data_IF_458912549950
#
_entry.id   IF_458912549950
#
_cell.length_a   1.000
_cell.length_b   1.000
_cell.length_c   1.000
_cell.angle_alpha   90.00
_cell.angle_beta   90.00
_cell.angle_gamma   90.00
#
_symmetry.space_group_name_H-M   'P 1'
#
loop_
_entity.id
_entity.type
_entity.pdbx_description
1 polymer ?
#
# COMPACT_ATOMS: atom_id res chain seq x y z
N UNK A 1 -3.64 3.67 -12.79
CA UNK A 1 -3.56 3.45 -11.71
C UNK A 1 -4.03 5.03 -11.00
N UNK A 2 -4.60 4.92 -10.01
CA UNK A 2 -4.78 6.42 -9.35
C UNK A 2 -4.42 6.85 -8.02
N UNK A 3 -3.68 7.61 -7.90
CA UNK A 3 -2.72 7.77 -6.64
C UNK A 3 -3.18 9.47 -6.61
N UNK A 4 -3.73 9.08 -4.76
CA UNK A 4 -4.32 10.67 -4.49
C UNK A 4 -3.49 11.22 -3.10
N UNK A 5 -3.24 11.75 -2.78
CA UNK A 5 -2.23 12.42 -1.97
C UNK A 5 -3.77 12.73 -0.83
N UNK A 6 -3.89 12.34 0.11
CA UNK A 6 -5.49 12.57 0.82
C UNK A 6 -4.53 13.74 2.75
N UNK A 7 -3.32 13.07 2.68
CA UNK A 7 -2.60 14.36 4.08
C UNK A 7 -1.21 13.89 4.26
N UNK A 8 -0.50 14.67 3.80
CA UNK A 8 1.45 15.03 3.90
C UNK A 8 1.72 16.13 4.96
N UNK A 9 2.18 15.57 5.84
CA UNK A 9 2.59 16.45 6.94
C UNK A 9 3.98 16.07 7.43
N UNK A 10 5.07 16.94 8.13
CA UNK A 10 6.58 16.10 8.56
C UNK A 10 6.22 14.53 9.10
N UNK A 11 5.32 14.43 10.14
CA UNK A 11 5.48 13.33 10.45
C UNK A 11 4.40 12.06 10.14
N UNK A 12 3.51 12.50 9.35
CA UNK A 12 2.87 11.26 8.65
C UNK A 12 2.23 11.56 6.93
N UNK A 13 2.03 10.40 6.09
CA UNK A 13 1.42 10.72 4.75
C UNK A 13 -0.02 9.71 4.48
N UNK A 14 -0.57 10.20 3.85
CA UNK A 14 -1.80 9.22 3.62
C UNK A 14 -2.15 9.11 2.02
N UNK A 15 -1.78 8.39 1.49
CA UNK A 15 -2.37 8.45 -0.24
C UNK A 15 -3.27 7.27 0.02
N UNK A 16 -4.08 7.73 -1.20
CA UNK A 16 -5.28 6.74 -1.27
C UNK A 16 -4.80 6.09 -2.87
N UNK A 17 -4.83 5.05 -2.83
CA UNK A 17 -4.45 4.47 -4.42
C UNK A 17 -5.26 3.11 -4.83
N UNK A 18 -5.72 3.47 -5.80
CA UNK A 18 -6.59 2.89 -6.88
C UNK A 18 -6.33 1.83 -7.97
N UNK A 19 -6.10 1.12 -7.77
CA UNK A 19 -5.50 -0.27 -8.63
C UNK A 19 -6.44 -1.24 -9.52
N UNK A 20 -6.54 -0.91 -10.84
CA UNK A 20 -7.48 -2.16 -12.01
C UNK A 20 -6.96 -3.27 -11.51
N UNK A 21 -7.48 -4.11 -12.39
CA UNK A 21 -6.83 -5.42 -12.13
C UNK A 21 -5.76 -5.48 -12.97
N UNK A 22 -4.41 -5.96 -12.78
CA UNK A 22 -3.35 -5.68 -13.94
C UNK A 22 -2.33 -4.47 -13.21
N UNK A 23 -3.41 -3.70 -12.87
CA UNK A 23 -2.28 -2.39 -12.46
C UNK A 23 -1.22 -3.05 -11.01
N UNK A 24 -0.04 -2.18 -10.92
CA UNK A 24 -0.02 -2.63 -9.95
C UNK A 24 1.42 -1.19 -9.28
N UNK A 25 1.93 -1.48 -8.36
CA UNK A 25 2.86 -0.66 -7.96
C UNK A 25 3.94 -1.08 -8.22
N UNK A 26 5.02 -0.07 -8.52
CA UNK A 26 6.49 -0.66 -9.19
C UNK A 26 7.31 -0.72 -7.13
N UNK A 27 7.90 -1.86 -7.03
CA UNK A 27 8.62 -2.23 -5.87
C UNK A 27 9.40 -0.79 -5.60
N UNK A 28 9.49 -0.27 -4.14
CA UNK A 28 10.15 0.85 -3.98
C UNK A 28 10.62 0.53 -2.56
N UNK A 29 11.99 0.62 -1.92
CA UNK A 29 11.96 0.67 -0.79
C UNK A 29 12.33 2.04 -0.28
N UNK A 30 11.37 1.87 0.74
CA UNK A 30 11.12 3.08 1.88
C UNK A 30 12.29 3.03 3.20
N UNK A 31 12.90 4.69 3.24
CA UNK A 31 13.27 4.93 4.60
C UNK A 31 12.62 5.02 5.66
N UNK A 32 11.34 5.32 6.00
CA UNK A 32 10.20 5.19 6.67
C UNK A 32 9.15 4.19 6.94
N UNK A 33 8.64 3.46 8.00
CA UNK A 33 7.57 2.57 8.41
C UNK A 33 6.31 2.97 7.44
N UNK A 34 6.07 1.84 6.31
CA UNK A 34 4.71 2.03 5.83
C UNK A 34 3.27 1.16 6.28
N UNK A 35 2.68 1.47 6.40
CA UNK A 35 1.51 0.62 6.21
C UNK A 35 0.35 0.48 4.87
N UNK A 36 -0.35 -0.81 4.68
CA UNK A 36 -1.16 -0.63 3.61
C UNK A 36 -2.56 -0.85 4.25
N UNK A 37 -3.86 -0.45 4.20
CA UNK A 37 -5.01 -1.05 4.11
C UNK A 37 -5.97 -0.54 2.96
N UNK A 38 -6.43 -2.01 2.86
CA UNK A 38 -7.30 -2.70 2.01
C UNK A 38 -9.06 -2.33 1.73
N UNK A 39 -9.23 -0.89 1.49
CA UNK A 39 -10.71 -0.46 1.07
C UNK A 39 -11.33 -1.56 0.59
N UNK A 40 -10.91 -1.92 -0.25
CA UNK A 40 -11.95 -2.65 -1.47
C UNK A 40 -10.63 -3.59 -1.91
N UNK A 41 -11.54 -4.78 -2.78
CA UNK A 41 -11.04 -5.93 -3.85
C UNK A 41 -10.08 -6.64 -2.57
N UNK A 42 -8.63 -7.01 -3.25
CA UNK A 42 -8.07 -8.10 -2.73
C UNK A 42 -6.42 -8.42 -3.71
N UNK A 43 -5.93 -7.13 -3.14
CA UNK A 43 -4.43 -6.84 -3.79
C UNK A 43 -3.64 -8.13 -3.19
N UNK A 44 -2.78 -8.60 -3.82
CA UNK A 44 -1.37 -8.72 -3.59
C UNK A 44 -0.28 -8.35 -2.83
N UNK A 45 0.15 -8.00 -2.10
CA UNK A 45 1.19 -7.20 -1.28
C UNK A 45 2.33 -7.89 -1.22
N UNK A 46 4.05 -7.39 -1.80
CA UNK A 46 5.05 -7.82 -1.49
C UNK A 46 5.32 -7.10 0.01
N UNK A 47 5.87 -8.31 0.39
CA UNK A 47 7.07 -7.30 1.65
C UNK A 47 8.58 -8.23 1.98
N UNK A 48 9.21 -7.13 1.84
CA UNK A 48 10.90 -8.57 0.97
C UNK A 48 10.07 -9.64 0.14
N UNK A 49 10.72 -11.06 0.61
CA UNK A 49 10.65 -11.95 -0.30
C UNK A 49 9.34 -12.87 0.41
N UNK A 50 8.41 -11.87 0.60
CA UNK A 50 6.66 -12.62 0.98
C UNK A 50 5.77 -12.14 -0.26
N UNK A 51 5.13 -12.69 -0.18
CA UNK A 51 3.97 -12.01 -1.01
C UNK A 51 2.40 -12.88 -1.16
N UNK A 52 1.53 -12.14 -0.92
CA UNK A 52 0.40 -12.68 -0.21
C UNK A 52 -1.05 -11.72 -0.69
N UNK A 53 -2.32 -12.51 -0.86
CA UNK A 53 -3.14 -11.75 -1.05
C UNK A 53 -4.08 -11.19 -0.10
N UNK A 54 -4.10 -9.98 0.37
CA UNK A 54 -5.59 -9.95 1.56
C UNK A 54 -6.30 -8.99 0.88
N UNK A 55 -7.30 -9.46 2.05
CA UNK A 55 -8.81 -9.36 1.55
C UNK A 55 -9.46 -7.41 2.29
N UNK A 56 -10.46 -7.39 1.82
CA UNK A 56 -10.81 -5.95 2.23
C UNK A 56 -10.55 -6.21 3.69
N UNK A 57 -10.74 -4.91 4.38
CA UNK A 57 -10.48 -4.58 5.94
C UNK A 57 -9.51 -5.25 6.88
N UNK A 58 -8.27 -5.19 5.38
CA UNK A 58 -7.00 -6.01 6.18
C UNK A 58 -5.86 -4.95 6.44
N UNK A 59 -5.33 -4.49 7.41
CA UNK A 59 -3.95 -3.72 7.77
C UNK A 59 -3.13 -4.34 7.55
N UNK A 60 -1.56 -3.80 7.10
CA UNK A 60 -1.08 -4.89 6.58
C UNK A 60 0.40 -4.02 6.83
N UNK A 61 1.43 -3.82 7.96
CA UNK A 61 2.41 -3.49 8.11
C UNK A 61 3.55 -3.98 7.03
N UNK A 62 4.48 -2.92 6.82
CA UNK A 62 5.62 -2.70 5.96
C UNK A 62 6.69 -1.74 6.63
N UNK A 63 6.92 -2.41 8.33
CA UNK A 63 8.31 -1.48 8.88
C UNK A 63 9.55 -1.79 7.63
N UNK A 64 10.40 -0.45 7.60
CA UNK A 64 11.62 -0.30 7.51
C UNK A 64 12.72 -1.52 6.85
#
# INVERSE_FOLDING_TARGET
MDVREMYNMPDAQVMHITLQPGEALKPHKTPVDVFFYILEGNPTIHIGDKSKAYPKDTMIESPK
#
